data_IF_572921886116
#
_entry.id   IF_572921886116
#
_cell.length_a   1.000
_cell.length_b   1.000
_cell.length_c   1.000
_cell.angle_alpha   90.00
_cell.angle_beta   90.00
_cell.angle_gamma   90.00
#
_symmetry.space_group_name_H-M   'P 1'
#
loop_
_entity.id
_entity.type
_entity.pdbx_description
1 polymer ?
#
# COMPACT_ATOMS: atom_id res chain seq x y z
N UNK A 1 -6.78 -1.95 11.98
CA UNK A 1 -7.18 -2.07 10.61
C UNK A 1 -6.67 -1.42 9.38
N UNK A 2 -7.11 -2.06 8.32
CA UNK A 2 -6.87 -1.36 6.43
C UNK A 2 -6.15 -2.25 5.68
N UNK A 3 -5.28 -1.64 4.92
CA UNK A 3 -4.66 -2.43 3.64
C UNK A 3 -4.18 -3.77 3.98
N UNK A 4 -4.32 -4.35 2.92
CA UNK A 4 -4.64 -5.79 2.63
C UNK A 4 -2.80 -6.41 2.48
N UNK A 5 -2.50 -5.58 1.78
CA UNK A 5 -0.86 -5.22 1.49
C UNK A 5 0.53 -5.62 2.65
N UNK A 6 -0.58 -5.04 3.91
CA UNK A 6 0.36 -4.74 4.96
C UNK A 6 -0.09 -5.54 5.92
N UNK A 7 -1.40 -6.44 5.82
CA UNK A 7 -2.18 -7.16 6.95
C UNK A 7 -1.14 -8.57 7.06
N UNK A 8 -0.37 -8.87 5.91
CA UNK A 8 0.79 -10.21 6.47
C UNK A 8 2.12 -9.56 7.70
N UNK A 9 2.63 -8.55 7.09
CA UNK A 9 3.48 -8.12 7.87
C UNK A 9 2.64 -7.59 9.14
N UNK A 10 1.89 -6.95 9.35
CA UNK A 10 0.91 -6.78 10.69
C UNK A 10 1.11 -8.09 11.55
N UNK A 11 0.51 -8.85 10.57
CA UNK A 11 0.17 -10.33 11.89
C UNK A 11 1.65 -10.93 12.34
N UNK A 12 2.51 -11.03 11.38
CA UNK A 12 3.81 -11.39 11.97
C UNK A 12 4.26 -10.24 13.17
N UNK A 13 4.23 -9.06 12.78
CA UNK A 13 4.35 -8.44 14.16
C UNK A 13 3.30 -8.60 15.29
N UNK A 14 2.73 -8.53 14.86
CA UNK A 14 1.10 -9.06 16.11
C UNK A 14 2.06 -10.06 16.87
N UNK A 15 2.52 -11.11 16.15
CA UNK A 15 2.73 -12.63 16.92
C UNK A 15 4.09 -12.08 17.14
N UNK A 16 5.08 -11.57 17.12
CA UNK A 16 6.10 -10.85 17.81
C UNK A 16 5.67 -10.11 18.82
N UNK A 17 4.76 -9.42 18.87
CA UNK A 17 4.23 -8.11 19.85
C UNK A 17 4.29 -8.62 21.17
N UNK A 18 2.98 -9.74 20.88
CA UNK A 18 2.14 -10.62 21.46
C UNK A 18 3.51 -11.44 23.00
N UNK A 19 4.38 -11.93 22.01
CA UNK A 19 5.41 -12.71 22.86
C UNK A 19 6.10 -11.69 24.05
N UNK A 20 6.15 -10.48 23.64
CA UNK A 20 6.92 -9.39 24.43
C UNK A 20 6.07 -9.32 25.77
N UNK A 21 4.59 -8.69 24.93
CA UNK A 21 3.65 -7.76 25.63
C UNK A 21 2.27 -8.82 26.22
N UNK A 22 2.41 -9.70 27.10
CA UNK A 22 1.45 -10.89 26.96
C UNK A 22 -0.29 -9.99 27.35
N UNK A 23 0.18 -9.24 28.20
CA UNK A 23 -1.23 -8.31 28.85
C UNK A 23 -1.78 -7.66 27.67
N UNK A 24 -1.29 -7.52 26.30
CA UNK A 24 -1.77 -6.92 25.06
C UNK A 24 -2.13 -7.72 23.93
N UNK A 25 -3.73 -7.57 23.78
CA UNK A 25 -4.40 -8.39 22.65
C UNK A 25 -4.23 -7.53 21.31
N UNK A 26 -3.79 -8.30 20.52
CA UNK A 26 -4.12 -7.08 18.59
C UNK A 26 -4.48 -8.06 18.19
N UNK A 27 -5.64 -6.87 17.64
CA UNK A 27 -6.68 -7.86 16.37
C UNK A 27 -6.20 -7.07 15.45
N UNK A 28 -5.96 -8.05 13.89
CA UNK A 28 -5.61 -7.43 12.70
C UNK A 28 -6.94 -7.38 11.91
N UNK A 29 -7.22 -6.08 11.09
CA UNK A 29 -8.61 -6.50 10.16
C UNK A 29 -8.14 -5.99 8.86
N UNK A 30 -8.26 -6.90 7.85
CA UNK A 30 -7.88 -6.32 6.64
C UNK A 30 -9.05 -5.84 6.02
N UNK A 31 -8.91 -5.09 5.13
CA UNK A 31 -9.61 -4.01 4.25
C UNK A 31 -8.82 -3.36 3.39
N UNK A 32 -9.44 -1.95 3.19
CA UNK A 32 -8.12 -1.43 2.07
C UNK A 32 -7.54 -0.29 3.01
N UNK A 33 -6.26 0.55 2.30
CA UNK A 33 -5.73 1.96 3.17
C UNK A 33 -6.59 3.08 3.53
N UNK A 34 -7.88 3.37 2.61
CA UNK A 34 -8.41 4.38 2.98
C UNK A 34 -9.06 4.32 4.08
N UNK A 35 -9.96 2.87 3.84
CA UNK A 35 -10.56 2.43 5.04
C UNK A 35 -10.26 2.18 6.43
N UNK A 36 -8.91 1.90 6.35
CA UNK A 36 -8.31 2.03 7.44
C UNK A 36 -7.62 3.44 8.01
N UNK A 37 -7.27 3.98 6.98
CA UNK A 37 -6.66 5.32 7.23
C UNK A 37 -7.87 6.37 8.32
N UNK A 38 -9.44 6.27 7.14
CA UNK A 38 -10.71 6.40 8.02
C UNK A 38 -11.16 6.11 9.54
N UNK A 39 -10.83 4.96 9.32
CA UNK A 39 -11.37 3.87 10.44
C UNK A 39 -9.93 4.49 11.73
N UNK A 40 -8.69 5.16 11.35
CA UNK A 40 -7.86 5.44 12.48
C UNK A 40 -8.27 6.78 12.74
N UNK A 41 -8.82 7.55 12.01
CA UNK A 41 -9.29 9.15 12.01
C UNK A 41 -10.94 9.19 12.92
N UNK A 42 -10.93 8.40 12.24
CA UNK A 42 -12.72 8.13 13.50
C UNK A 42 -12.78 7.33 14.50
N UNK A 43 -11.48 7.08 15.11
CA UNK A 43 -11.01 6.26 16.54
C UNK A 43 -11.83 5.11 16.40
N UNK A 44 -12.29 4.57 15.23
CA UNK A 44 -13.28 3.12 14.90
C UNK A 44 -11.96 2.10 15.05
N UNK A 45 -10.83 2.63 14.87
CA UNK A 45 -9.49 1.42 15.43
C UNK A 45 -8.45 2.21 15.52
N UNK A 46 -7.53 1.22 16.68
CA UNK A 46 -6.25 2.55 17.18
C UNK A 46 -5.08 2.94 16.25
N UNK A 47 -5.59 1.73 14.92
CA UNK A 47 -3.96 1.86 14.10
C UNK A 47 -4.58 1.75 12.94
N UNK A 48 -4.39 2.39 12.02
CA UNK A 48 -4.66 2.03 10.36
C UNK A 48 -3.40 1.68 9.41
N UNK A 49 -3.85 0.75 8.41
CA UNK A 49 -2.68 0.32 7.79
C UNK A 49 -2.83 1.12 6.15
N UNK A 50 -1.76 1.38 5.71
CA UNK A 50 -2.08 1.91 4.65
C UNK A 50 -0.46 1.51 4.19
N UNK A 51 -0.99 0.89 2.14
CA UNK A 51 0.14 0.98 1.66
C UNK A 51 1.12 2.18 0.40
N UNK A 52 0.19 3.54 0.89
CA UNK A 52 0.26 4.63 0.07
C UNK A 52 0.75 5.92 1.38
N UNK A 53 1.03 6.71 1.05
CA UNK A 53 1.30 8.10 1.39
C UNK A 53 -0.07 8.57 2.04
N UNK A 54 -0.33 9.42 2.65
CA UNK A 54 -1.39 10.19 2.87
C UNK A 54 -2.17 10.90 2.54
N UNK A 55 -2.89 11.10 2.00
CA UNK A 55 -3.77 12.31 1.54
C UNK A 55 -3.76 13.67 2.44
N UNK A 56 -3.03 14.83 1.59
CA UNK A 56 -2.84 16.28 2.68
C UNK A 56 -4.76 16.40 3.58
N UNK A 57 -5.88 16.10 3.20
CA UNK A 57 -7.07 16.07 3.60
C UNK A 57 -7.29 14.83 5.04
N UNK A 58 -6.24 13.73 4.51
CA UNK A 58 -6.34 13.08 5.89
C UNK A 58 -5.13 13.39 7.20
N UNK A 59 -4.07 13.88 6.51
CA UNK A 59 -2.70 14.48 7.58
C UNK A 59 -4.07 15.77 8.25
N UNK A 60 -4.93 16.52 7.47
CA UNK A 60 -5.67 17.86 8.04
C UNK A 60 -6.47 17.43 9.37
N UNK A 61 -7.06 15.71 9.35
CA UNK A 61 -7.98 15.41 10.08
C UNK A 61 -7.26 14.79 11.07
N UNK A 62 -6.16 15.04 11.51
CA UNK A 62 -4.67 14.82 12.80
C UNK A 62 -4.28 13.29 12.12
N UNK A 63 -4.53 12.41 10.87
CA UNK A 63 -3.35 11.47 10.76
C UNK A 63 -2.07 11.39 10.76
N UNK A 64 -1.35 10.75 11.50
CA UNK A 64 0.07 10.51 11.41
C UNK A 64 0.50 8.99 10.69
N UNK A 65 1.40 9.41 9.64
CA UNK A 65 1.92 8.31 9.23
C UNK A 65 3.30 7.69 9.57
N UNK A 66 3.32 6.70 10.11
CA UNK A 66 4.82 5.73 10.23
C UNK A 66 5.24 4.99 9.67
N UNK A 67 6.36 5.29 9.06
CA UNK A 67 6.71 4.04 7.34
C UNK A 67 7.39 2.88 8.17
N UNK A 68 6.95 1.66 8.11
CA UNK A 68 7.34 0.60 8.65
C UNK A 68 8.10 -0.26 7.56
N UNK A 69 7.94 -0.13 6.37
CA UNK A 69 8.87 -0.85 5.33
C UNK A 69 8.48 0.10 3.98
N UNK A 70 9.90 0.23 3.25
CA UNK A 70 9.19 0.44 1.94
C UNK A 70 9.01 -0.85 0.72
N UNK A 71 8.18 -0.87 0.32
CA UNK A 71 7.65 -1.31 -1.13
C UNK A 71 7.97 -1.02 -2.23
N UNK A 72 8.27 -1.92 -3.74
CA UNK A 72 8.09 -1.56 -4.59
C UNK A 72 7.54 -2.48 -5.92
N UNK A 73 6.85 -2.24 -6.86
CA UNK A 73 5.94 -2.09 -7.82
C UNK A 73 6.87 -2.19 -8.80
N UNK A 74 7.17 -3.60 -9.56
CA UNK A 74 8.17 -4.21 -10.63
C UNK A 74 7.35 -3.75 -11.86
N UNK A 75 7.07 -2.96 -13.21
CA UNK A 75 5.93 -3.65 -14.39
C UNK A 75 7.01 -4.82 -15.04
N UNK A 76 6.55 -6.19 -15.19
CA UNK A 76 6.95 -6.54 -16.18
C UNK A 76 6.55 -7.02 -17.52
N UNK A 77 7.31 -7.44 -18.16
CA UNK A 77 6.72 -8.07 -19.57
C UNK A 77 7.53 -9.36 -20.15
N UNK A 78 7.09 -9.76 -20.88
CA UNK A 78 7.79 -11.36 -20.85
C UNK A 78 9.13 -11.29 -22.00
N UNK A 79 9.60 -12.30 -21.27
CA UNK A 79 11.18 -12.26 -21.52
C UNK A 79 11.78 -11.92 -22.97
N UNK A 80 10.81 -12.59 -24.06
CA UNK A 80 10.60 -11.88 -25.24
C UNK A 80 10.83 -10.35 -25.28
N UNK A 81 10.09 -10.30 -24.99
CA UNK A 81 9.95 -8.63 -25.43
C UNK A 81 11.58 -7.63 -25.58
N UNK A 82 11.24 -6.66 -26.38
CA UNK A 82 12.17 -5.94 -26.71
C UNK A 82 12.16 -4.65 -25.93
N UNK A 83 11.31 -4.26 -25.29
CA UNK A 83 10.77 -3.43 -23.97
C UNK A 83 11.58 -3.47 -22.89
N UNK A 84 12.75 -2.68 -22.61
CA UNK A 84 13.79 -2.50 -21.57
C UNK A 84 13.52 -2.12 -20.42
N UNK A 85 12.65 -0.73 -20.78
CA UNK A 85 12.97 0.24 -19.54
C UNK A 85 11.21 1.07 -19.98
N UNK A 86 10.53 1.68 -18.98
CA UNK A 86 9.10 2.62 -19.45
C UNK A 86 9.38 3.64 -18.80
N UNK A 87 9.11 4.84 -18.90
CA UNK A 87 8.66 5.76 -17.92
C UNK A 87 7.60 5.56 -17.19
N UNK A 88 7.74 6.36 -16.21
CA UNK A 88 5.47 6.49 -15.40
C UNK A 88 4.40 7.04 -16.85
N UNK A 89 5.12 8.10 -17.35
CA UNK A 89 4.13 8.47 -18.45
C UNK A 89 3.90 7.42 -19.36
N UNK A 90 4.59 6.54 -20.00
CA UNK A 90 4.70 5.33 -20.40
C UNK A 90 3.58 4.61 -19.97
N UNK A 91 4.03 4.25 -18.80
CA UNK A 91 3.43 3.04 -18.17
C UNK A 91 1.70 3.70 -17.83
N UNK A 92 1.21 4.66 -17.59
CA UNK A 92 0.14 5.80 -17.55
C UNK A 92 -0.54 5.54 -18.72
N UNK A 93 -0.15 5.46 -19.74
CA UNK A 93 -0.45 5.74 -21.38
C UNK A 93 -0.97 4.44 -22.01
N UNK A 94 -0.24 3.31 -21.32
CA UNK A 94 -0.41 1.59 -21.87
C UNK A 94 -1.72 0.93 -20.58
N UNK A 95 -1.79 1.63 -19.30
CA UNK A 95 -3.18 1.72 -18.61
C UNK A 95 -3.94 2.45 -18.94
N UNK A 96 -4.04 3.47 -19.38
CA UNK A 96 -5.62 4.09 -20.06
C UNK A 96 -5.82 3.94 -21.31
N UNK A 97 -5.49 2.89 -21.90
CA UNK A 97 -5.63 2.79 -23.60
C UNK A 97 -5.13 4.22 -24.29
N UNK A 98 -4.14 4.72 -24.05
CA UNK A 98 -3.79 5.86 -24.81
C UNK A 98 -2.86 5.62 -26.06
N UNK A 99 -1.79 4.36 -25.45
CA UNK A 99 -0.78 3.38 -26.20
C UNK A 99 -1.17 1.94 -26.44
N UNK A 100 -1.51 1.59 -27.46
CA UNK A 100 -2.50 0.57 -27.51
C UNK A 100 -1.44 -0.68 -28.42
N UNK A 101 -0.39 0.14 -28.80
CA UNK A 101 0.45 -1.38 -29.65
C UNK A 101 2.27 -1.13 -29.05
N UNK A 102 2.88 -1.71 -28.62
CA UNK A 102 3.78 -1.95 -28.82
C UNK A 102 5.14 -1.41 -29.36
N UNK A 103 4.67 -1.22 -30.42
CA UNK A 103 5.71 -0.27 -31.58
C UNK A 103 5.43 0.83 -31.40
N UNK A 104 4.81 1.52 -30.59
CA UNK A 104 4.46 3.14 -30.36
C UNK A 104 4.98 3.31 -29.07
N UNK A 105 5.22 2.56 -28.64
CA UNK A 105 6.40 2.67 -27.15
C UNK A 105 8.04 2.84 -27.37
N UNK A 106 8.67 3.86 -27.20
CA UNK A 106 9.83 4.76 -27.91
C UNK A 106 10.71 4.98 -26.20
#
# INVERSE_FOLDING_TARGET
GGSSSVTPVMEKLKEAYAKANKDVTVEVQQSDSTTGVTNAIEGTCDIGMASRDLADSETKKGAKATVIAKDGIAVIVNKDSKVDELTSAQVKDIYTGKTTKWADIK
#
